data_IF_377789485687
#
_entry.id   IF_377789485687
#
_cell.length_a   1.000
_cell.length_b   1.000
_cell.length_c   1.000
_cell.angle_alpha   90.00
_cell.angle_beta   90.00
_cell.angle_gamma   90.00
#
_symmetry.space_group_name_H-M   'P 1'
#
loop_
_entity.id
_entity.type
_entity.pdbx_description
1 polymer ?
#
# COMPACT_ATOMS: atom_id res chain seq x y z
N UNK A 1 35.17 3.86 8.61
CA UNK A 1 33.55 3.59 8.07
C UNK A 1 33.18 2.27 7.37
N UNK A 2 32.46 1.15 8.66
CA UNK A 2 32.30 0.24 8.15
C UNK A 2 30.51 0.10 7.25
N UNK A 3 30.71 -0.68 6.48
CA UNK A 3 29.29 -0.48 5.57
C UNK A 3 27.89 -0.67 6.51
N UNK A 4 28.55 -1.03 7.55
CA UNK A 4 27.46 -1.47 9.04
C UNK A 4 26.90 -0.12 9.54
N UNK A 5 28.03 0.56 9.51
CA UNK A 5 28.15 2.15 10.61
C UNK A 5 27.13 2.73 9.57
N UNK A 6 27.67 3.35 8.46
CA UNK A 6 27.04 3.99 7.25
C UNK A 6 25.19 3.66 6.85
N UNK A 7 25.43 2.47 6.76
CA UNK A 7 23.65 1.60 7.21
C UNK A 7 22.95 2.28 7.87
N UNK A 8 23.83 2.08 9.22
CA UNK A 8 22.68 2.74 10.41
C UNK A 8 22.72 4.21 10.50
N UNK A 9 23.30 4.23 9.96
CA UNK A 9 23.45 6.26 10.66
C UNK A 9 22.34 6.30 9.43
N UNK A 10 22.29 5.91 7.73
CA UNK A 10 20.96 6.41 7.11
C UNK A 10 19.82 6.18 7.25
N UNK A 11 19.64 4.66 7.93
CA UNK A 11 18.29 4.00 8.78
C UNK A 11 17.84 5.16 9.68
N UNK A 12 18.95 5.53 10.53
CA UNK A 12 18.52 6.70 11.93
C UNK A 12 17.80 7.83 11.45
N UNK A 13 18.37 8.43 10.37
CA UNK A 13 18.22 9.60 9.59
C UNK A 13 17.00 9.20 8.87
N UNK A 14 16.52 8.28 8.24
CA UNK A 14 15.24 7.98 7.96
C UNK A 14 14.11 7.20 8.44
N UNK A 15 14.21 6.96 9.52
CA UNK A 15 13.22 5.97 10.25
C UNK A 15 12.30 6.36 9.82
N UNK A 16 11.33 7.81 10.17
CA UNK A 16 9.99 8.03 9.57
C UNK A 16 9.58 7.50 7.92
N UNK A 17 10.66 7.64 7.21
CA UNK A 17 10.38 7.28 5.61
C UNK A 17 10.29 5.64 5.97
N UNK A 18 11.56 4.62 6.52
CA UNK A 18 10.99 3.68 6.28
C UNK A 18 9.69 2.96 7.08
N UNK A 19 9.10 3.66 7.87
CA UNK A 19 7.73 3.62 8.89
C UNK A 19 6.93 3.89 7.56
N UNK A 20 7.08 4.75 6.80
CA UNK A 20 6.31 5.00 5.67
C UNK A 20 5.98 3.74 4.76
N UNK A 21 6.98 3.81 4.22
CA UNK A 21 7.65 2.44 3.10
C UNK A 21 6.81 0.94 3.79
N UNK A 22 7.19 0.73 4.76
CA UNK A 22 6.63 -0.01 5.47
C UNK A 22 4.84 -0.21 5.68
N UNK A 23 4.37 0.75 5.88
CA UNK A 23 2.43 1.07 5.50
C UNK A 23 1.98 0.96 4.39
N UNK A 24 2.90 2.02 3.32
CA UNK A 24 2.81 1.15 1.92
C UNK A 24 2.83 -0.28 1.90
N UNK A 25 4.05 -1.22 1.86
CA UNK A 25 3.92 -1.95 1.31
C UNK A 25 3.02 -3.15 2.02
N UNK A 26 2.32 -2.89 3.75
CA UNK A 26 1.38 -3.93 4.02
C UNK A 26 -0.27 -3.56 3.59
N UNK A 27 -0.27 -2.00 3.52
CA UNK A 27 -1.17 -1.90 2.10
C UNK A 27 -1.75 -2.42 1.23
N UNK A 28 -0.37 -2.18 0.34
CA UNK A 28 -0.40 -2.74 -0.95
C UNK A 28 -0.59 -4.25 -1.23
N UNK A 29 0.19 -5.50 -0.09
CA UNK A 29 0.25 -6.56 -0.12
C UNK A 29 -1.75 -6.88 0.46
N UNK A 30 -1.70 -6.18 1.46
CA UNK A 30 -3.08 -6.60 1.53
C UNK A 30 -4.16 -6.44 0.30
N UNK A 31 -4.11 -5.51 -0.27
CA UNK A 31 -4.41 -5.08 -1.30
C UNK A 31 -4.95 -6.26 -2.60
N UNK A 32 -3.49 -6.65 -2.66
CA UNK A 32 -3.43 -7.92 -3.47
C UNK A 32 -3.93 -8.72 -3.51
N UNK A 33 -3.51 -9.60 -2.00
CA UNK A 33 -4.38 -10.05 -1.41
C UNK A 33 -5.69 -10.34 -1.94
N UNK A 34 -6.42 -9.55 -1.28
CA UNK A 34 -7.89 -9.50 -1.58
C UNK A 34 -7.97 -9.19 -3.13
N UNK A 35 -7.85 -8.28 -3.97
CA UNK A 35 -8.01 -8.83 -5.27
C UNK A 35 -7.82 -10.34 -6.33
N UNK A 36 -7.19 -10.91 -5.17
CA UNK A 36 -6.88 -12.31 -6.01
C UNK A 36 -8.10 -13.19 -4.48
N UNK A 37 -8.75 -12.82 -4.42
CA UNK A 37 -10.04 -13.49 -2.86
C UNK A 37 -11.23 -13.09 -3.44
N UNK A 38 -12.25 -14.71 -3.25
CA UNK A 38 -13.19 -14.57 -3.51
C UNK A 38 -13.95 -13.14 -3.98
N UNK A 39 -15.45 -13.26 -4.70
CA UNK A 39 -16.45 -11.82 -4.34
C UNK A 39 -16.44 -10.88 -5.18
N UNK A 40 -16.07 -9.57 -4.36
CA UNK A 40 -15.57 -8.42 -4.78
C UNK A 40 -13.90 -8.24 -4.85
N UNK A 41 -13.58 -8.73 -4.38
CA UNK A 41 -12.07 -8.78 -4.99
C UNK A 41 -11.71 -9.86 -6.30
N UNK A 42 -12.33 -10.66 -6.99
CA UNK A 42 -12.33 -11.98 -7.94
C UNK A 42 -13.17 -10.67 -9.12
N UNK A 43 -14.17 -10.20 -8.74
CA UNK A 43 -14.52 -9.36 -9.60
C UNK A 43 -14.09 -8.22 -10.91
N UNK A 44 -13.24 -7.39 -9.16
CA UNK A 44 -11.85 -6.40 -9.31
C UNK A 44 -11.38 -7.09 -10.37
N UNK A 45 -10.29 -8.21 -10.00
CA UNK A 45 -9.33 -8.69 -10.69
C UNK A 45 -9.96 -9.12 -11.86
N UNK A 46 -11.11 -9.64 -12.21
CA UNK A 46 -11.26 -10.17 -13.96
C UNK A 46 -11.45 -8.59 -14.48
N UNK A 47 -12.24 -8.10 -14.18
CA UNK A 47 -12.84 -7.01 -14.66
C UNK A 47 -11.12 -6.18 -15.51
N UNK A 48 -10.28 -6.01 -14.13
CA UNK A 48 -9.05 -5.22 -14.69
C UNK A 48 -8.29 -6.07 -15.46
N UNK A 49 -7.88 -7.24 -15.17
CA UNK A 49 -7.32 -7.72 -16.44
C UNK A 49 -8.09 -8.17 -18.21
N UNK A 50 -9.48 -7.99 -17.80
CA UNK A 50 -10.13 -7.51 -19.42
C UNK A 50 -9.76 -6.23 -19.79
N UNK A 51 -9.45 -5.21 -18.65
CA UNK A 51 -9.13 -3.50 -19.50
C UNK A 51 -10.76 -3.04 -18.88
N UNK A 52 -11.43 -3.45 -18.17
CA UNK A 52 -12.82 -2.92 -17.93
C UNK A 52 -12.56 -2.25 -16.90
N UNK A 53 -11.84 -0.82 -17.19
CA UNK A 53 -11.69 -0.20 -15.92
C UNK A 53 -13.01 0.73 -14.81
N UNK A 54 -13.74 0.79 -16.13
CA UNK A 54 -15.16 1.19 -15.35
C UNK A 54 -16.13 0.20 -14.62
N UNK A 55 -16.06 -0.85 -14.95
CA UNK A 55 -16.28 -2.22 -14.30
C UNK A 55 -15.50 -2.42 -12.14
N UNK A 56 -14.44 -2.34 -13.13
CA UNK A 56 -13.51 -2.75 -11.70
C UNK A 56 -13.71 -1.47 -10.49
N UNK A 57 -14.08 -0.41 -11.20
CA UNK A 57 -13.70 1.22 -10.57
C UNK A 57 -14.79 0.98 -9.12
N UNK A 58 -16.09 0.28 -9.16
CA UNK A 58 -16.85 -0.05 -8.39
C UNK A 58 -16.83 -0.84 -6.83
N UNK A 59 -15.55 -2.27 -7.51
CA UNK A 59 -15.14 -2.70 -6.03
C UNK A 59 -14.15 -2.41 -5.52
N UNK A 60 -13.51 -1.10 -6.41
CA UNK A 60 -12.17 -0.40 -5.16
C UNK A 60 -12.96 0.48 -4.22
N UNK A 61 -14.07 0.32 -4.22
CA UNK A 61 -15.28 1.11 -3.57
C UNK A 61 -15.71 0.99 -2.22
N UNK A 62 -16.15 -0.30 -3.01
CA UNK A 62 -16.56 -1.96 -1.86
C UNK A 62 -15.18 -2.18 -0.83
N UNK A 63 -13.75 -2.32 -1.43
CA UNK A 63 -12.62 -2.68 -0.72
C UNK A 63 -12.53 -1.85 0.15
N UNK A 64 -12.69 -0.10 -0.36
CA UNK A 64 -12.45 1.11 0.53
C UNK A 64 -13.52 1.28 1.73
N UNK A 65 -14.50 1.16 1.92
CA UNK A 65 -15.89 0.46 2.76
C UNK A 65 -15.50 -0.24 3.79
N UNK A 66 -14.79 -1.67 3.32
CA UNK A 66 -14.57 -2.79 4.41
C UNK A 66 -13.42 -2.68 4.78
N UNK A 67 -12.09 -2.10 4.28
CA UNK A 67 -10.90 -1.98 4.61
C UNK A 67 -10.45 -0.80 4.81
N UNK A 68 -11.07 0.32 6.13
CA UNK A 68 -10.40 1.59 5.58
C UNK A 68 -9.20 2.08 6.24
N UNK A 69 -8.65 0.54 7.54
CA UNK A 69 -7.37 1.12 7.96
C UNK A 69 -6.17 0.46 6.88
N UNK A 70 -6.09 -0.16 6.12
CA UNK A 70 -5.16 -0.36 4.69
C UNK A 70 -5.33 1.29 4.30
N UNK A 71 -6.28 2.07 4.02
CA UNK A 71 -6.18 2.90 2.94
C UNK A 71 -5.58 3.88 4.11
N UNK A 72 -5.78 4.01 5.21
CA UNK A 72 -5.08 4.95 6.30
C UNK A 72 -3.75 4.48 6.08
N UNK A 73 -3.25 3.29 6.43
CA UNK A 73 -1.90 3.05 6.17
C UNK A 73 -1.26 3.43 4.88
N UNK A 74 -2.04 3.12 4.19
CA UNK A 74 -1.07 3.93 2.47
C UNK A 74 -1.20 5.46 2.96
N UNK A 75 -1.79 5.83 3.16
CA UNK A 75 -2.20 7.59 2.61
C UNK A 75 -1.06 8.33 4.14
N UNK A 76 -1.00 7.50 5.19
CA UNK A 76 0.16 7.85 6.36
C UNK A 76 1.54 7.58 6.16
N UNK A 77 1.25 6.40 5.21
CA UNK A 77 2.93 5.91 4.72
C UNK A 77 3.08 6.78 4.00
N UNK A 78 1.97 7.00 2.56
CA UNK A 78 2.96 8.01 1.51
C UNK A 78 3.09 9.24 2.24
N UNK A 79 2.51 9.93 3.47
CA UNK A 79 2.31 11.15 3.72
C UNK A 79 3.83 10.66 4.81
N UNK A 80 4.22 10.21 5.06
CA UNK A 80 5.81 9.89 5.84
C UNK A 80 6.99 9.80 4.83
N UNK A 81 6.49 9.33 3.33
CA UNK A 81 7.73 9.72 2.82
C UNK A 81 7.81 10.67 2.55
N UNK A 82 6.93 11.29 1.85
CA UNK A 82 7.17 13.04 0.87
C UNK A 82 7.43 13.81 1.75
N UNK A 83 7.18 13.61 3.37
CA UNK A 83 7.36 14.95 4.00
C UNK A 83 8.38 14.93 4.79
N UNK A 84 9.96 15.81 4.02
CA UNK A 84 10.70 16.37 3.93
C UNK A 84 11.28 16.74 5.15
N UNK A 85 12.37 15.81 6.05
CA UNK A 85 12.29 16.63 7.35
C UNK A 85 13.25 17.82 7.27
#
# INVERSE_FOLDING_TARGET
MGFGETVGDVVAGRARQLIGVAFGCIAVAHFSLWAGGDGSGEAFGTALSNGEIAAAAPEVAVYAQNHPAYLLAFLVGAALVVRRQ
#
